data_IF_095832925673
#
_entry.id   IF_095832925673
#
_cell.length_a   1.000
_cell.length_b   1.000
_cell.length_c   1.000
_cell.angle_alpha   90.00
_cell.angle_beta   90.00
_cell.angle_gamma   90.00
#
_symmetry.space_group_name_H-M   'P 1'
#
loop_
_entity.id
_entity.type
_entity.pdbx_description
1 polymer ?
#
# COMPACT_ATOMS: atom_id res chain seq x y z
N UNK A 1 -10.89 3.47 -6.69
CA UNK A 1 -11.02 2.54 -5.98
C UNK A 1 -11.00 1.22 -7.16
N UNK A 2 -12.37 1.46 -7.67
CA UNK A 2 -13.04 0.22 -8.42
C UNK A 2 -12.67 0.63 -10.23
N UNK A 3 -12.96 1.61 -10.77
CA UNK A 3 -12.31 1.93 -12.23
C UNK A 3 -11.03 2.41 -12.35
N UNK A 4 -10.04 2.52 -11.50
CA UNK A 4 -8.86 3.58 -11.37
C UNK A 4 -8.91 4.54 -12.06
N UNK A 5 -9.86 5.09 -12.19
CA UNK A 5 -9.72 6.55 -12.62
C UNK A 5 -9.31 7.50 -11.99
N UNK A 6 -8.48 8.39 -12.24
CA UNK A 6 -8.26 10.19 -11.25
C UNK A 6 -9.37 10.76 -11.06
N UNK A 7 -10.31 11.49 -10.53
CA UNK A 7 -11.00 12.06 -9.95
C UNK A 7 -10.68 13.46 -9.68
N UNK A 8 -9.18 13.83 -9.50
CA UNK A 8 -8.59 14.68 -8.80
C UNK A 8 -6.96 14.62 -8.59
N UNK A 9 -6.33 15.11 -8.99
CA UNK A 9 -4.63 15.22 -9.09
C UNK A 9 -4.29 16.72 -9.27
N UNK A 10 -3.17 16.80 -8.22
CA UNK A 10 -2.45 18.06 -8.09
C UNK A 10 -1.11 17.49 -7.59
N UNK A 11 -0.25 17.95 -9.23
CA UNK A 11 1.35 17.05 -9.52
C UNK A 11 1.27 15.49 -9.09
N UNK A 12 0.40 14.94 -9.65
CA UNK A 12 0.06 13.49 -9.22
C UNK A 12 1.05 12.48 -9.53
N UNK A 13 1.94 12.96 -10.59
CA UNK A 13 2.80 12.17 -11.75
C UNK A 13 3.95 12.84 -10.94
N UNK A 14 4.64 14.15 -10.41
CA UNK A 14 5.40 14.20 -10.23
C UNK A 14 6.38 13.18 -8.84
N UNK A 15 7.75 12.51 -9.05
CA UNK A 15 8.45 11.98 -8.43
C UNK A 15 9.00 12.76 -7.10
N UNK A 16 8.24 12.07 -5.57
CA UNK A 16 8.26 12.20 -4.23
C UNK A 16 9.01 10.92 -3.61
N UNK A 17 9.78 11.20 -1.83
CA UNK A 17 10.13 10.75 -1.38
C UNK A 17 8.66 10.28 -0.77
N UNK A 18 8.45 9.04 0.00
CA UNK A 18 7.14 8.44 0.21
C UNK A 18 7.24 8.13 1.45
N UNK A 19 8.38 7.86 2.59
CA UNK A 19 8.52 7.33 3.54
C UNK A 19 7.63 5.92 3.82
N UNK A 20 7.10 5.45 5.23
CA UNK A 20 6.59 4.75 5.40
C UNK A 20 5.81 4.16 4.65
N UNK A 21 4.81 5.09 3.69
CA UNK A 21 3.89 4.55 2.75
C UNK A 21 4.33 3.46 2.06
N UNK A 22 5.43 3.21 1.89
CA UNK A 22 6.59 2.41 1.01
C UNK A 22 5.99 1.13 1.64
N UNK A 23 5.54 0.61 3.03
CA UNK A 23 5.10 -0.57 3.79
C UNK A 23 3.86 -0.87 2.92
N UNK A 24 3.45 -0.64 2.34
CA UNK A 24 1.93 -1.14 1.43
C UNK A 24 2.33 -2.04 0.83
N UNK A 25 3.55 -1.98 -0.20
CA UNK A 25 4.44 -2.87 -0.83
C UNK A 25 4.98 -3.71 -0.62
N UNK A 26 5.77 -3.68 0.56
CA UNK A 26 5.88 -4.77 1.64
C UNK A 26 5.25 -5.83 2.35
N UNK A 27 3.87 -5.34 2.65
CA UNK A 27 3.25 -5.97 3.45
C UNK A 27 2.13 -6.96 2.25
N UNK A 28 2.07 -6.11 1.10
CA UNK A 28 1.23 -7.05 0.22
C UNK A 28 1.98 -8.28 -0.54
N UNK A 29 3.28 -7.79 -1.10
CA UNK A 29 4.58 -8.79 -1.03
C UNK A 29 4.55 -9.84 0.04
N UNK A 30 4.81 -9.55 1.30
CA UNK A 30 4.64 -10.71 2.40
C UNK A 30 3.70 -11.50 1.89
N UNK A 31 2.48 -10.99 2.20
CA UNK A 31 1.50 -11.97 2.19
C UNK A 31 0.95 -13.10 0.80
N UNK A 32 2.02 -12.63 -0.51
CA UNK A 32 1.57 -12.95 -1.67
C UNK A 32 3.04 -14.19 -1.89
N UNK A 33 3.93 -13.97 -0.99
CA UNK A 33 5.31 -14.76 -1.18
C UNK A 33 5.63 -15.13 0.06
N UNK A 34 5.13 -14.77 1.33
CA UNK A 34 5.13 -15.83 2.61
C UNK A 34 3.71 -16.41 3.27
N UNK A 35 4.27 -17.03 4.30
CA UNK A 35 3.37 -18.07 5.19
C UNK A 35 3.20 -17.30 6.25
N UNK A 36 1.82 -17.00 6.61
CA UNK A 36 1.46 -16.19 8.07
C UNK A 36 2.60 -16.74 9.01
N UNK A 37 2.47 -18.15 8.96
CA UNK A 37 3.42 -18.73 9.98
C UNK A 37 4.99 -19.36 9.43
N UNK A 38 5.65 -18.43 8.86
CA UNK A 38 6.63 -18.92 8.05
C UNK A 38 7.47 -17.96 9.47
N UNK A 39 8.98 -18.48 10.07
CA UNK A 39 9.31 -17.82 11.47
C UNK A 39 10.66 -16.74 10.34
N UNK A 40 10.49 -15.37 10.65
CA UNK A 40 11.38 -14.85 10.50
C UNK A 40 12.90 -14.60 11.72
N UNK A 41 13.60 -14.55 11.46
CA UNK A 41 14.67 -14.10 12.39
C UNK A 41 15.43 -13.22 12.33
N UNK A 42 15.49 -12.03 13.42
CA UNK A 42 16.29 -10.94 13.18
C UNK A 42 17.82 -10.87 13.44
N UNK A 43 17.93 -10.01 12.23
CA UNK A 43 19.39 -10.13 11.61
C UNK A 43 19.74 -9.00 12.79
N UNK A 44 21.72 -8.99 12.25
CA UNK A 44 22.03 -7.89 12.92
C UNK A 44 21.28 -6.82 11.96
N UNK A 45 21.45 -6.56 10.85
CA UNK A 45 20.82 -5.80 10.39
C UNK A 45 19.26 -4.95 11.00
N UNK A 46 18.37 -5.96 10.99
CA UNK A 46 17.06 -5.56 11.53
C UNK A 46 17.55 -4.71 13.28
N UNK A 47 18.30 -5.72 13.54
CA UNK A 47 18.16 -5.46 14.86
C UNK A 47 18.70 -3.80 15.00
N UNK A 48 19.47 -3.09 14.26
CA UNK A 48 20.42 -1.62 14.16
C UNK A 48 19.51 -1.05 13.10
N UNK A 49 17.96 -1.70 12.78
CA UNK A 49 16.96 -0.57 12.51
C UNK A 49 16.67 0.64 13.20
N UNK A 50 16.78 1.98 12.43
CA UNK A 50 16.41 3.22 13.25
C UNK A 50 14.97 3.44 13.82
N UNK A 51 14.84 4.14 14.72
CA UNK A 51 13.52 4.51 14.92
C UNK A 51 12.56 4.94 14.01
N UNK A 52 11.43 4.65 13.91
CA UNK A 52 10.19 3.99 14.94
C UNK A 52 10.49 2.41 14.73
N UNK A 53 10.93 1.61 15.32
CA UNK A 53 11.20 0.22 15.31
C UNK A 53 10.22 -0.65 16.80
N UNK A 54 10.27 -2.45 16.58
CA UNK A 54 9.66 -2.95 17.62
C UNK A 54 10.97 -3.12 18.53
N UNK A 55 12.21 -2.81 18.13
CA UNK A 55 13.20 -2.92 19.06
C UNK A 55 13.71 -4.12 19.65
N UNK A 56 13.58 -5.02 18.20
CA UNK A 56 14.25 -6.39 17.97
C UNK A 56 15.67 -6.52 18.67
N UNK A 57 16.35 -7.55 18.99
CA UNK A 57 17.97 -8.38 19.26
C UNK A 57 18.01 -9.57 17.98
N UNK A 58 19.10 -9.18 17.63
CA UNK A 58 19.84 -10.65 16.78
C UNK A 58 19.37 -11.85 17.03
N UNK A 59 19.12 -12.61 16.06
CA UNK A 59 18.59 -13.96 17.01
C UNK A 59 17.33 -14.19 17.19
N UNK A 60 16.59 -13.17 17.61
CA UNK A 60 14.85 -12.93 18.15
C UNK A 60 13.92 -13.50 16.84
N UNK A 61 13.08 -14.73 17.20
CA UNK A 61 12.13 -14.76 16.13
C UNK A 61 10.87 -14.84 16.64
N UNK A 62 10.10 -14.52 15.62
CA UNK A 62 8.70 -14.05 15.23
C UNK A 62 7.89 -14.60 13.75
N UNK A 63 6.61 -15.06 14.13
CA UNK A 63 5.76 -15.65 13.21
C UNK A 63 5.79 -14.12 11.96
N UNK A 64 6.02 -14.63 10.75
CA UNK A 64 6.02 -13.08 9.58
C UNK A 64 4.47 -12.57 9.73
N UNK A 65 3.44 -13.74 9.79
CA UNK A 65 2.07 -12.90 9.77
C UNK A 65 1.66 -11.93 11.40
N UNK A 66 2.49 -11.87 12.33
CA UNK A 66 2.61 -11.31 13.47
C UNK A 66 3.12 -9.58 13.11
N UNK A 67 4.21 -9.80 12.38
CA UNK A 67 5.23 -8.74 11.99
C UNK A 67 4.42 -7.84 10.62
N UNK A 68 3.37 -8.63 9.82
CA UNK A 68 3.22 -8.07 9.28
C UNK A 68 1.66 -6.79 10.05
N UNK A 69 1.24 -7.11 11.30
CA UNK A 69 0.14 -6.03 11.90
C UNK A 69 1.57 -5.05 12.63
N UNK A 70 2.97 -5.28 13.33
CA UNK A 70 3.94 -4.88 13.73
C UNK A 70 4.36 -3.67 12.83
N UNK A 71 4.63 -3.96 11.24
CA UNK A 71 4.51 -2.93 9.74
C UNK A 71 3.84 -2.13 9.56
N UNK A 72 2.32 -2.39 9.50
CA UNK A 72 1.31 -2.10 9.19
C UNK A 72 0.45 -0.67 10.19
N UNK A 73 0.36 -1.48 11.38
CA UNK A 73 0.01 -0.79 12.59
C UNK A 73 0.77 0.39 13.12
N UNK A 74 2.27 0.04 13.29
CA UNK A 74 3.09 0.59 14.50
C UNK A 74 4.12 1.38 13.66
N UNK A 75 4.00 0.76 12.15
CA UNK A 75 5.17 1.46 11.12
C UNK A 75 6.59 1.55 11.25
N UNK A 76 6.94 -0.56 12.32
CA UNK A 76 8.13 -0.58 12.58
C UNK A 76 9.06 -0.63 11.52
N UNK A 77 10.62 -0.43 11.62
CA UNK A 77 11.52 -0.37 10.14
C UNK A 77 12.06 -1.58 10.30
N UNK A 78 12.47 -2.16 11.89
CA UNK A 78 12.96 -3.50 11.69
C UNK A 78 12.09 -4.63 11.17
N UNK A 79 10.91 -4.73 11.46
CA UNK A 79 10.06 -5.35 10.98
C UNK A 79 9.68 -5.48 9.70
N UNK A 80 9.72 -4.63 8.81
CA UNK A 80 10.33 -4.12 7.41
C UNK A 80 11.34 -5.21 6.75
N UNK A 81 12.31 -4.79 7.60
CA UNK A 81 13.55 -5.89 7.16
C UNK A 81 13.73 -7.37 7.47
N UNK A 82 13.31 -7.42 8.49
CA UNK A 82 12.87 -8.97 8.63
C UNK A 82 12.22 -9.63 7.92
N UNK A 83 11.13 -8.69 7.14
CA UNK A 83 9.93 -9.67 6.33
C UNK A 83 11.06 -10.00 5.05
N UNK A 84 11.63 -8.74 4.48
CA UNK A 84 12.56 -8.48 3.30
C UNK A 84 13.31 -9.75 3.25
N UNK A 85 14.24 -9.78 4.34
CA UNK A 85 15.26 -10.68 4.45
C UNK A 85 14.73 -12.49 4.62
N UNK A 86 13.31 -12.39 5.20
CA UNK A 86 12.74 -13.78 5.27
C UNK A 86 12.08 -14.16 4.09
N UNK A 87 11.59 -13.17 3.26
CA UNK A 87 10.82 -13.37 1.86
C UNK A 87 12.49 -13.52 0.57
N UNK A 88 13.03 -12.87 0.55
CA UNK A 88 14.38 -12.78 -0.18
C UNK A 88 15.30 -12.81 0.03
N UNK A 89 15.69 -13.22 1.20
CA UNK A 89 17.58 -13.30 1.49
C UNK A 89 17.59 -12.17 1.55
N UNK A 90 17.49 -10.49 1.52
CA UNK A 90 18.40 -9.27 1.90
C UNK A 90 17.48 -8.72 1.11
N UNK A 91 18.00 -7.00 1.40
CA UNK A 91 17.00 -5.88 1.30
C UNK A 91 17.02 -5.48 0.04
N UNK A 92 18.19 -5.80 -0.34
CA UNK A 92 18.21 -5.73 -2.07
C UNK A 92 17.61 -7.15 -3.13
N UNK A 93 17.42 -7.74 -2.83
CA UNK A 93 16.36 -9.08 -3.37
C UNK A 93 15.43 -8.35 -2.88
N UNK A 94 14.43 -8.34 -2.11
CA UNK A 94 13.33 -7.65 -1.83
C UNK A 94 12.98 -6.39 -2.46
N UNK A 95 14.00 -5.26 -2.52
CA UNK A 95 13.91 -4.40 -3.70
C UNK A 95 14.12 -4.43 -4.73
N UNK A 96 14.57 -5.36 -5.15
CA UNK A 96 14.18 -5.61 -6.84
C UNK A 96 12.63 -6.74 -6.51
N UNK A 97 12.39 -7.25 -5.99
CA UNK A 97 11.11 -8.03 -5.81
C UNK A 97 9.55 -6.80 -6.05
N UNK A 98 10.34 -5.60 -4.98
CA UNK A 98 9.31 -4.38 -5.29
C UNK A 98 9.01 -3.83 -6.17
N UNK A 99 10.26 -3.55 -6.78
CA UNK A 99 9.86 -2.83 -7.90
C UNK A 99 9.53 -3.58 -9.38
N UNK A 100 9.74 -4.88 -9.29
CA UNK A 100 9.33 -5.81 -10.32
C UNK A 100 7.47 -5.85 -10.25
N UNK A 101 7.29 -5.70 -8.88
CA UNK A 101 5.71 -5.58 -8.84
C UNK A 101 5.18 -4.64 -8.81
N UNK A 102 5.92 -3.18 -9.00
CA UNK A 102 5.55 -1.73 -9.09
C UNK A 102 5.57 -2.12 -10.91
N UNK A 103 5.88 -2.83 -11.72
CA UNK A 103 6.11 -2.58 -12.80
C UNK A 103 4.77 -3.56 -13.18
N UNK A 104 4.73 -4.75 -12.66
CA UNK A 104 3.41 -5.82 -12.91
C UNK A 104 1.95 -4.62 -12.50
N UNK A 105 2.01 -3.85 -11.64
CA UNK A 105 0.88 -3.23 -11.07
C UNK A 105 0.89 -1.87 -12.35
N UNK A 106 1.42 -1.60 -13.00
CA UNK A 106 1.59 -0.57 -13.78
C UNK A 106 2.20 0.79 -13.40
N UNK A 107 3.13 0.78 -12.54
CA UNK A 107 4.00 1.87 -11.88
C UNK A 107 4.64 2.42 -12.83
N UNK A 108 4.15 3.67 -13.47
CA UNK A 108 4.82 4.17 -14.08
C UNK A 108 6.81 5.07 -13.56
N UNK A 109 6.86 5.53 -12.55
CA UNK A 109 7.65 6.45 -11.83
C UNK A 109 7.58 5.85 -10.67
N UNK A 110 8.03 4.62 -9.88
CA UNK A 110 8.27 4.69 -9.04
C UNK A 110 9.47 3.29 -8.58
N UNK A 111 10.42 3.96 -7.84
CA UNK A 111 11.93 2.96 -7.34
C UNK A 111 11.46 2.96 -5.94
N UNK A 112 11.60 1.25 -5.13
CA UNK A 112 12.10 1.20 -4.78
C UNK A 112 13.50 0.21 -4.01
N UNK A 113 14.02 1.19 -3.19
CA UNK A 113 15.57 0.70 -2.28
C UNK A 113 15.52 -0.18 -1.53
N UNK A 114 14.59 1.01 -0.08
CA UNK A 114 14.38 0.02 1.25
C UNK A 114 13.05 -0.45 1.25
N UNK A 115 12.89 -1.97 2.25
CA UNK A 115 11.54 -2.18 2.33
C UNK A 115 10.29 -1.17 3.48
N UNK A 116 11.42 -0.45 4.30
CA UNK A 116 10.63 0.33 5.29
C UNK A 116 10.55 1.79 4.75
N UNK A 117 11.12 2.51 3.90
CA UNK A 117 10.66 3.83 2.80
C UNK A 117 11.83 5.20 3.63
N UNK A 118 12.57 4.32 4.36
CA UNK A 118 13.61 5.66 4.60
C UNK A 118 14.52 5.92 3.49
N UNK A 119 14.73 6.87 3.54
CA UNK A 119 15.40 7.62 2.44
C UNK A 119 16.78 6.93 2.37
N UNK A 120 16.88 6.49 0.24
CA UNK A 120 18.32 6.02 0.20
C UNK A 120 18.26 6.07 -1.21
N UNK A 121 19.38 5.47 -1.82
CA UNK A 121 20.00 5.62 -3.16
C UNK A 121 19.80 4.59 -3.16
N UNK A 122 20.05 4.07 -5.07
CA UNK A 122 21.57 2.85 -5.33
C UNK A 122 21.41 3.28 -6.68
N UNK A 123 21.93 2.16 -7.83
CA UNK A 123 22.47 2.78 -9.18
C UNK A 123 21.15 2.94 -9.78
N UNK A 124 20.16 2.78 -9.51
CA UNK A 124 18.45 3.23 -10.27
C UNK A 124 17.79 4.23 -10.10
N UNK A 125 18.95 5.18 -8.97
CA UNK A 125 18.29 6.26 -8.39
C UNK A 125 17.65 6.09 -7.10
N UNK A 126 17.32 7.70 -6.13
CA UNK A 126 16.46 7.63 -5.23
C UNK A 126 15.29 6.74 -4.98
N UNK A 127 15.02 6.35 -3.66
CA UNK A 127 13.68 5.55 -3.20
C UNK A 127 12.39 6.93 -3.42
N UNK A 128 11.65 6.45 -4.11
CA UNK A 128 10.64 7.62 -4.78
C UNK A 128 9.44 6.79 -5.35
N UNK A 129 8.46 7.74 -5.06
CA UNK A 129 7.17 6.98 -5.76
C UNK A 129 6.04 8.39 -6.72
N UNK A 130 5.28 8.39 -7.08
CA UNK A 130 4.61 9.25 -7.70
C UNK A 130 3.49 8.83 -6.62
N UNK A 131 2.30 10.29 -6.44
CA UNK A 131 0.76 10.34 -6.10
C UNK A 131 -0.15 9.22 -6.89
N UNK A 132 0.31 8.97 -8.06
CA UNK A 132 -0.84 8.15 -9.01
C UNK A 132 -0.27 7.08 -8.46
N UNK A 133 0.77 6.45 -8.60
CA UNK A 133 1.35 5.23 -8.53
C UNK A 133 1.07 4.38 -7.21
N UNK A 134 1.04 5.14 -6.23
CA UNK A 134 1.06 5.04 -4.99
C UNK A 134 -0.34 4.44 -4.78
N UNK A 135 -1.46 5.23 -5.67
CA UNK A 135 -2.63 4.88 -5.71
C UNK A 135 -3.31 3.55 -6.14
N UNK A 136 -2.47 3.59 -7.82
CA UNK A 136 -2.52 1.99 -8.07
C UNK A 136 -2.35 0.94 -7.56
N UNK A 137 -0.76 1.12 -6.43
CA UNK A 137 -0.31 0.01 -5.36
C UNK A 137 -1.40 -0.28 -4.59
N UNK A 138 -2.09 0.95 -3.67
CA UNK A 138 -2.77 0.47 -2.81
C UNK A 138 -4.22 -0.15 -3.16
N UNK A 139 -4.80 0.08 -4.75
CA UNK A 139 -5.48 -0.02 -5.56
C UNK A 139 -5.68 -1.68 -5.69
N UNK A 140 -4.45 -2.12 -6.33
CA UNK A 140 -4.05 -3.24 -6.12
C UNK A 140 -4.31 -4.21 -5.23
N UNK A 141 -3.38 -3.68 -3.92
CA UNK A 141 -4.04 -4.13 -2.03
C UNK A 141 -5.04 -4.89 -2.35
N UNK A 142 -6.39 -3.91 -2.43
CA UNK A 142 -7.36 -3.77 -2.10
C UNK A 142 -8.07 -4.06 -2.51
N UNK A 143 -8.24 -4.67 -4.12
CA UNK A 143 -9.00 -5.02 -5.04
C UNK A 143 -8.53 -6.29 -6.19
N UNK A 144 -7.53 -6.01 -6.24
CA UNK A 144 -6.83 -6.90 -7.40
C UNK A 144 -5.92 -7.98 -7.18
N UNK A 145 -4.81 -7.70 -6.05
CA UNK A 145 -4.40 -8.66 -5.45
C UNK A 145 -5.23 -9.94 -4.72
N UNK A 146 -4.74 -11.38 -5.05
CA UNK A 146 -5.24 -12.69 -4.02
C UNK A 146 -5.30 -12.69 -3.08
N UNK A 147 -4.49 -11.39 -2.01
CA UNK A 147 -4.88 -11.39 -1.18
C UNK A 147 -5.25 -10.42 -0.41
N UNK A 148 -5.83 -9.58 -0.69
CA UNK A 148 -6.37 -8.60 -0.53
C UNK A 148 -7.35 -8.58 0.87
N UNK A 149 -8.33 -9.87 0.60
CA UNK A 149 -8.97 -9.95 1.80
C UNK A 149 -7.69 -9.78 3.39
N UNK A 150 -7.06 -10.47 3.36
CA UNK A 150 -6.15 -10.65 4.23
C UNK A 150 -5.36 -9.16 4.67
N UNK A 151 -4.69 -8.52 3.33
CA UNK A 151 -4.45 -7.15 3.91
C UNK A 151 -5.44 -6.13 3.98
N UNK A 152 -6.68 -5.92 3.30
CA UNK A 152 -7.64 -5.11 4.57
C UNK A 152 -7.84 -6.03 5.94
N UNK A 153 -7.51 -7.38 6.37
CA UNK A 153 -8.04 -7.77 7.50
C UNK A 153 -6.72 -7.17 8.63
N UNK A 154 -5.54 -7.11 8.05
CA UNK A 154 -4.72 -6.69 8.66
C UNK A 154 -4.88 -4.89 8.65
N UNK A 155 -4.68 -4.12 7.46
CA UNK A 155 -5.17 -2.73 7.87
C UNK A 155 -5.90 -2.24 8.42
N UNK A 156 -7.16 -3.10 9.20
CA UNK A 156 -8.36 -2.53 9.36
C UNK A 156 -8.07 -2.98 10.95
N UNK A 157 -7.42 -3.70 10.95
CA UNK A 157 -7.27 -4.14 12.19
C UNK A 157 -6.81 -3.06 13.45
N UNK A 158 -7.70 -2.61 14.74
CA UNK A 158 -7.44 -1.20 15.55
C UNK A 158 -6.22 -1.47 16.41
N UNK A 159 -6.10 -2.62 17.01
CA UNK A 159 -4.83 -3.37 17.74
C UNK A 159 -4.82 -4.74 17.95
N UNK A 160 -3.47 -5.11 18.09
CA UNK A 160 -2.59 -6.70 17.51
C UNK A 160 -1.81 -6.45 18.53
N UNK A 161 -1.77 -8.21 19.38
CA UNK A 161 -0.96 -8.21 20.62
C UNK A 161 -0.30 -9.48 19.97
N UNK A 162 0.85 -9.87 20.17
CA UNK A 162 1.81 -11.07 19.95
C UNK A 162 2.71 -11.19 20.64
N UNK A 163 3.56 -12.22 20.54
CA UNK A 163 4.32 -12.39 21.51
C UNK A 163 5.90 -13.10 20.27
N UNK A 164 7.26 -12.62 21.31
CA UNK A 164 8.27 -13.24 19.98
C UNK A 164 7.89 -15.27 20.57
N UNK A 165 8.80 -15.91 19.09
CA UNK A 165 8.46 -17.34 19.44
C UNK A 165 9.01 -17.95 20.57
N UNK A 166 9.54 -17.23 21.68
CA UNK A 166 9.98 -17.99 22.88
C UNK A 166 8.99 -17.45 23.66
N UNK A 167 8.29 -17.08 23.46
CA UNK A 167 6.90 -15.96 24.51
C UNK A 167 7.72 -15.34 25.44
N UNK A 168 8.95 -14.96 25.39
CA UNK A 168 9.59 -14.00 26.36
C UNK A 168 9.42 -12.21 26.43
N UNK A 169 8.83 -12.20 25.39
CA UNK A 169 8.29 -10.44 25.33
C UNK A 169 6.77 -10.43 24.58
N UNK A 170 5.88 -9.51 24.77
CA UNK A 170 4.80 -9.39 24.50
C UNK A 170 4.66 -7.74 23.75
N UNK A 171 4.33 -8.02 22.62
CA UNK A 171 4.39 -6.40 21.91
C UNK A 171 3.08 -6.14 21.51
N UNK A 172 2.08 -5.19 21.54
CA UNK A 172 0.80 -4.37 21.56
C UNK A 172 1.64 -3.39 20.24
N UNK A 173 0.56 -3.49 19.55
CA UNK A 173 0.38 -2.52 18.23
C UNK A 173 -0.82 -1.77 18.33
N UNK A 174 -0.98 -0.42 18.61
CA UNK A 174 -2.69 0.06 18.00
C UNK A 174 -1.74 1.03 16.48
N UNK A 175 -3.32 1.23 15.51
CA UNK A 175 -3.07 1.42 14.25
C UNK A 175 -3.51 3.14 14.18
N UNK A 176 -2.45 3.57 13.91
CA UNK A 176 -1.85 4.82 13.47
C UNK A 176 -2.76 5.98 12.26
N UNK A 177 -3.84 5.10 11.60
CA UNK A 177 -4.38 5.36 10.34
C UNK A 177 -6.14 6.04 11.26
N UNK A 178 -5.57 7.22 11.77
CA UNK A 178 -6.99 8.17 12.43
C UNK A 178 -8.59 7.71 11.54
N UNK A 179 -8.13 7.46 9.82
CA UNK A 179 -9.29 7.96 9.42
C UNK A 179 -10.12 6.27 9.98
N UNK A 180 -9.81 5.73 10.47
CA UNK A 180 -10.65 4.35 10.15
C UNK A 180 -11.53 4.74 11.40
N UNK A 181 -11.10 5.71 12.06
CA UNK A 181 -12.34 6.13 13.38
C UNK A 181 -13.12 7.04 13.08
N UNK A 182 -12.67 8.08 12.07
CA UNK A 182 -13.58 9.74 11.76
C UNK A 182 -14.11 9.66 11.13
N UNK A 183 -13.77 8.34 9.85
CA UNK A 183 -14.69 8.64 8.52
C UNK A 183 -15.33 7.64 8.09
N UNK A 184 -15.99 7.23 8.28
CA UNK A 184 -17.33 6.52 8.25
C UNK A 184 -16.98 5.82 6.95
N UNK A 185 -16.62 4.39 6.43
CA UNK A 185 -16.41 3.39 5.62
C UNK A 185 -15.19 3.49 5.16
N UNK A 186 -14.00 4.21 6.01
CA UNK A 186 -12.28 4.10 5.85
C UNK A 186 -12.15 2.34 5.91
N UNK A 187 -11.76 2.02 5.05
CA UNK A 187 -11.30 0.50 4.88
C UNK A 187 -9.68 0.11 4.87
N UNK A 188 -8.57 1.37 4.55
CA UNK A 188 -7.70 0.94 4.36
C UNK A 188 -7.02 1.92 4.83
N UNK A 189 -5.43 2.13 4.98
CA UNK A 189 -4.40 3.36 5.11
C UNK A 189 -3.11 2.90 5.62
N UNK A 190 -2.16 3.70 5.16
CA UNK A 190 -0.61 3.81 6.18
C UNK A 190 -0.20 5.33 5.81
N UNK A 191 0.19 5.73 7.12
CA UNK A 191 0.93 7.05 7.46
C UNK A 191 2.25 6.62 6.94
N UNK A 192 3.19 8.00 6.54
CA UNK A 192 4.78 7.80 6.44
C UNK A 192 5.39 9.42 7.01
N UNK A 193 6.43 9.35 7.29
CA UNK A 193 7.04 10.53 7.70
C UNK A 193 8.58 10.37 7.65
N UNK A 194 9.09 11.23 6.67
CA UNK A 194 10.78 11.52 7.17
C UNK A 194 10.92 12.96 6.82
N UNK A 195 12.41 13.58 7.08
CA UNK A 195 12.63 14.65 7.13
C UNK A 195 12.62 15.41 5.50
N UNK A 196 12.98 14.92 4.33
CA UNK A 196 12.51 14.92 2.94
C UNK A 196 11.59 14.40 2.57
N UNK A 197 10.22 13.51 2.97
CA UNK A 197 9.15 13.72 2.40
C UNK A 197 8.36 14.05 3.10
N UNK A 198 8.49 14.61 4.31
CA UNK A 198 6.89 15.51 4.55
C UNK A 198 6.16 13.93 5.51
N UNK A 199 4.90 14.97 5.77
CA UNK A 199 4.21 14.05 6.01
C UNK A 199 3.01 13.14 4.87
N UNK A 200 3.32 11.77 4.57
CA UNK A 200 2.71 11.47 3.34
C UNK A 200 1.40 10.51 4.16
N UNK A 201 0.34 10.06 3.47
CA UNK A 201 -0.63 9.31 3.36
C UNK A 201 -0.93 8.95 2.30
N UNK A 202 -1.87 7.50 2.27
CA UNK A 202 -2.17 6.84 1.51
C UNK A 202 -3.64 5.62 1.90
N UNK A 203 -4.75 5.96 1.59
CA UNK A 203 -5.69 5.20 2.39
C UNK A 203 -7.21 4.99 1.47
N UNK A 204 -7.87 4.33 1.77
CA UNK A 204 -8.82 3.74 0.86
C UNK A 204 -10.33 4.11 1.75
N UNK A 205 -11.30 3.97 1.02
CA UNK A 205 -13.09 4.49 1.61
C UNK A 205 -13.54 3.50 0.92
N UNK A 206 -14.33 2.75 1.15
CA UNK A 206 -15.94 2.16 0.55
C UNK A 206 -16.97 2.86 1.22
N UNK A 207 -18.07 3.39 0.49
CA UNK A 207 -19.22 4.08 1.04
C UNK A 207 -20.18 4.11 -0.04
N UNK A 208 -21.65 3.69 0.24
CA UNK A 208 -22.37 4.32 -0.81
C UNK A 208 -22.34 2.99 -2.20
N UNK A 209 -21.38 2.50 -2.22
CA UNK A 209 -21.72 1.83 -3.60
C UNK A 209 -20.16 2.19 -4.11
N UNK A 210 -19.06 3.10 -3.59
CA UNK A 210 -17.82 3.56 -4.10
C UNK A 210 -17.08 3.39 -3.33
N UNK A 211 -15.96 2.87 -3.90
CA UNK A 211 -14.51 2.62 -3.57
C UNK A 211 -13.52 4.01 -3.62
N UNK A 212 -13.08 4.96 -3.04
CA UNK A 212 -12.50 6.18 -3.45
C UNK A 212 -10.72 5.48 -2.81
N UNK A 213 -10.31 5.73 -3.47
CA UNK A 213 -8.31 6.33 -2.50
C UNK A 213 -7.91 7.65 -2.80
N UNK A 214 -6.90 7.45 -1.94
CA UNK A 214 -6.58 9.17 -1.29
C UNK A 214 -5.02 9.32 -1.33
N UNK A 215 -4.54 9.68 -2.14
CA UNK A 215 -2.97 9.67 -1.81
C UNK A 215 -2.10 11.20 -1.75
N UNK A 216 -1.19 11.54 -0.77
CA UNK A 216 -1.15 12.87 -0.25
C UNK A 216 0.67 12.50 0.02
N UNK A 217 1.33 13.19 -0.70
CA UNK A 217 2.76 12.74 -0.38
C UNK A 217 3.24 14.44 -0.34
N UNK A 218 4.25 14.74 0.80
CA UNK A 218 4.56 15.88 1.29
C UNK A 218 3.66 16.49 1.74
N UNK A 219 2.55 15.93 2.54
CA UNK A 219 1.50 16.87 3.16
C UNK A 219 1.69 17.91 4.38
N UNK A 220 2.85 18.65 4.31
CA UNK A 220 3.10 19.57 5.21
C UNK A 220 4.28 18.52 6.20
N UNK A 221 4.68 19.38 7.20
CA UNK A 221 6.11 19.21 8.04
C UNK A 221 5.84 19.18 9.46
N UNK A 222 6.64 19.09 10.50
CA UNK A 222 6.74 19.14 11.49
C UNK A 222 5.98 20.94 12.02
N UNK A 223 4.81 20.70 13.02
CA UNK A 223 3.65 21.37 13.09
C UNK A 223 2.69 21.55 12.39
N UNK A 224 2.63 20.03 11.13
CA UNK A 224 1.45 20.36 10.06
C UNK A 224 0.96 18.92 10.09
N UNK A 225 1.38 18.36 11.29
CA UNK A 225 1.09 16.89 11.10
C UNK A 225 -0.52 16.46 11.03
N UNK A 226 -1.53 17.44 10.81
CA UNK A 226 -3.02 16.79 10.76
C UNK A 226 -3.36 17.13 9.40
N UNK A 227 -2.59 18.30 8.61
CA UNK A 227 -2.94 18.16 7.43
C UNK A 227 -3.47 16.95 6.27
N UNK A 228 -2.44 16.00 6.59
CA UNK A 228 -2.95 14.92 5.84
C UNK A 228 -4.14 14.52 6.04
N UNK A 229 -5.04 14.36 7.55
CA UNK A 229 -6.30 13.85 8.00
C UNK A 229 -7.16 14.82 7.19
N UNK A 230 -6.93 16.39 7.64
CA UNK A 230 -7.88 17.36 7.07
C UNK A 230 -8.02 17.20 5.29
N UNK A 231 -6.80 16.94 4.83
CA UNK A 231 -6.78 16.86 3.14
C UNK A 231 -7.49 15.21 2.80
N UNK A 232 -7.19 14.62 3.62
CA UNK A 232 -7.73 13.27 2.50
C UNK A 232 -9.50 13.17 3.18
N UNK A 233 -9.98 14.40 3.95
CA UNK A 233 -11.37 13.90 4.44
C UNK A 233 -11.96 14.38 3.40
N UNK A 234 -11.25 15.99 3.38
CA UNK A 234 -11.98 17.14 2.19
C UNK A 234 -12.32 16.00 0.62
N UNK A 235 -10.68 15.16 0.16
CA UNK A 235 -10.83 14.68 -0.97
C UNK A 235 -11.82 13.90 -1.30
N UNK A 236 -11.78 12.89 -0.20
CA UNK A 236 -12.81 11.42 -0.30
C UNK A 236 -14.26 12.01 0.09
N UNK A 237 -14.58 13.31 0.56
CA UNK A 237 -15.84 13.77 0.35
C UNK A 237 -16.24 14.39 -0.63
N UNK A 238 -15.02 15.19 -1.07
CA UNK A 238 -15.44 15.29 -2.67
C UNK A 238 -15.89 14.39 -3.80
N UNK A 239 -14.98 13.59 -4.01
CA UNK A 239 -15.13 12.32 -4.35
C UNK A 239 -16.75 11.77 -4.40
N UNK A 240 -17.27 11.54 -2.93
CA UNK A 240 -18.83 11.21 -2.11
C UNK A 240 -19.26 11.79 -3.27
N UNK A 241 -19.55 13.12 -2.97
CA UNK A 241 -20.24 14.09 -3.24
C UNK A 241 -20.31 14.39 -4.96
N UNK A 242 -19.42 14.84 -5.67
CA UNK A 242 -19.15 15.12 -6.56
C UNK A 242 -19.26 13.94 -7.89
N UNK A 243 -19.24 12.90 -7.56
CA UNK A 243 -19.38 11.97 -8.22
C UNK A 243 -20.02 10.30 -8.38
N UNK A 244 -20.91 10.19 -9.02
CA UNK A 244 -21.72 8.99 -9.40
C UNK A 244 -21.33 7.76 -9.90
N UNK A 245 -21.19 6.29 -10.15
CA UNK A 245 -21.17 5.24 -11.09
C UNK A 245 -22.39 6.04 -11.81
N UNK A 246 -22.26 5.43 -13.52
CA UNK A 246 -23.69 5.29 -14.20
C UNK A 246 -22.82 4.48 -15.39
N UNK A 247 -24.17 3.19 -15.18
CA UNK A 247 -23.95 2.54 -16.51
C UNK A 247 -23.66 3.06 -17.91
N UNK A 248 -22.77 2.94 -18.31
CA UNK A 248 -22.55 3.51 -20.18
C UNK A 248 -23.06 2.70 -21.45
N UNK A 249 -23.08 1.93 -20.88
CA UNK A 249 -23.61 0.93 -21.86
C UNK A 249 -25.09 0.35 -21.35
N UNK A 250 -25.99 0.28 -22.40
CA UNK A 250 -27.05 -0.27 -22.10
C UNK A 250 -27.04 -2.03 -22.28
N UNK A 251 -26.99 -2.47 -21.06
CA UNK A 251 -26.73 -4.00 -21.45
C UNK A 251 -27.94 -4.78 -22.22
N UNK A 252 -29.17 -4.10 -22.35
CA UNK A 252 -29.80 -4.74 -22.88
C UNK A 252 -29.84 -4.67 -24.96
N UNK A 253 -28.64 -3.31 -25.29
CA UNK A 253 -28.17 -3.39 -26.49
C UNK A 253 -27.23 -4.43 -27.12
N UNK A 254 -28.26 -5.00 -27.98
CA UNK A 254 -27.11 -6.21 -28.57
C UNK A 254 -27.17 -5.43 -29.89
N UNK A 255 -25.85 -5.77 -30.96
CA UNK A 255 -25.31 -5.36 -31.94
C UNK A 255 -26.16 -5.97 -32.74
N UNK A 256 -26.32 -5.19 -34.23
CA UNK A 256 -27.05 -6.04 -34.69
C UNK A 256 -26.34 -6.89 -35.94
N UNK A 257 -26.77 -7.88 -36.68
CA UNK A 257 -26.36 -8.81 -37.34
C UNK A 257 -25.13 -8.23 -38.05
N UNK A 258 -23.84 -8.35 -37.86
CA UNK A 258 -22.27 -7.84 -38.64
C UNK A 258 -22.67 -8.87 -39.70
N UNK A 259 -21.99 -8.92 -41.03
CA UNK A 259 -21.70 -9.89 -42.04
C UNK A 259 -20.89 -9.42 -42.48
N UNK A 260 -19.96 -10.52 -42.01
CA UNK A 260 -18.52 -10.66 -42.09
C UNK A 260 -18.36 -11.81 -43.38
N UNK A 261 -17.59 -10.89 -44.10
CA UNK A 261 -17.04 -11.35 -45.61
C UNK A 261 -15.92 -12.15 -45.84
N UNK A 262 -15.45 -12.58 -44.59
CA UNK A 262 -14.45 -13.69 -45.03
C UNK A 262 -13.18 -14.18 -43.57
N UNK A 263 -13.91 -14.55 -42.48
CA UNK A 263 -13.49 -14.87 -41.33
C UNK A 263 -13.92 -15.82 -40.48
N UNK A 264 -12.94 -16.55 -40.46
CA UNK A 264 -13.30 -18.37 -39.38
C UNK A 264 -13.46 -17.71 -38.01
N UNK A 265 -12.92 -16.38 -37.22
CA UNK A 265 -13.05 -16.22 -36.18
C UNK A 265 -13.00 -14.31 -36.18
N UNK A 266 -14.13 -14.17 -35.33
CA UNK A 266 -14.17 -12.57 -34.78
C UNK A 266 -14.05 -12.50 -33.42
N UNK A 267 -12.94 -12.25 -33.08
CA UNK A 267 -13.05 -11.42 -31.49
C UNK A 267 -13.05 -9.75 -31.35
N UNK A 268 -14.11 -9.80 -30.82
CA UNK A 268 -14.72 -8.18 -30.40
C UNK A 268 -13.40 -7.97 -29.55
N UNK A 269 -12.77 -6.46 -29.66
CA UNK A 269 -11.81 -6.08 -28.70
C UNK A 269 -12.65 -6.64 -27.56
N UNK A 270 -12.47 -6.52 -26.11
CA UNK A 270 -12.79 -6.44 -24.72
C UNK A 270 -12.38 -4.87 -24.37
N UNK A 271 -13.76 -4.47 -24.49
CA UNK A 271 -13.67 -3.17 -23.70
C UNK A 271 -13.66 -3.26 -22.47
N UNK A 272 -12.42 -2.96 -22.25
CA UNK A 272 -11.89 -2.33 -20.74
C UNK A 272 -12.60 -1.42 -20.64
N UNK A 273 -13.65 -1.66 -19.57
CA UNK A 273 -14.51 -0.50 -18.91
C UNK A 273 -13.07 0.91 -18.11
N UNK A 274 -13.66 2.20 -18.87
CA UNK A 274 -13.09 3.33 -19.07
C UNK A 274 -13.74 3.80 -17.60
#
# INVERSE_FOLDING_TARGET
GDTGRVLFGKRETDPMAMASTTKIMTCILALENGGEQAVATASAQAAAAPKVHLGVYEGEQFLLGDLLYSLMLESHNDAAVMIAETISGSIEGFAALMNEKAAVIGCTDTHFVTPNGLDASDAGGDHHTTAADLARIMRYCIKTSPKATEFLAVTQTRSYTFWDLEKKNMFNCCNHNALLDQMEGAISGKTGFTAKAGYCYTGALERDGKCLIVTLLACGWPNHKNYKWTDAAKLLNYGLESYTYRDVLDHSWKPGRIEAVSYTHLTLPTICSV
#
